data_IF_102569137073
#
_entry.id   IF_102569137073
#
_cell.length_a   1.000
_cell.length_b   1.000
_cell.length_c   1.000
_cell.angle_alpha   90.00
_cell.angle_beta   90.00
_cell.angle_gamma   90.00
#
_symmetry.space_group_name_H-M   'P 1'
#
loop_
_entity.id
_entity.type
_entity.pdbx_description
1 polymer ?
#
# COMPACT_ATOMS: atom_id res chain seq x y z
N UNK A 1 -0.54 6.32 41.71
CA UNK A 1 0.18 5.65 41.01
C UNK A 1 0.43 5.88 39.67
N UNK A 2 0.98 6.56 39.08
CA UNK A 2 0.62 7.08 37.40
C UNK A 2 2.07 5.58 36.81
N UNK A 3 1.54 5.27 35.58
CA UNK A 3 2.29 4.24 35.39
C UNK A 3 2.16 4.56 33.41
N UNK A 4 3.06 4.47 32.81
CA UNK A 4 3.22 4.82 31.43
C UNK A 4 2.97 5.93 30.85
N UNK A 5 3.67 6.94 30.33
CA UNK A 5 3.72 7.65 29.56
C UNK A 5 4.64 7.82 28.38
N UNK A 6 4.38 6.79 27.24
CA UNK A 6 5.47 6.63 26.45
C UNK A 6 4.19 6.56 25.30
N UNK A 7 4.87 7.78 24.27
CA UNK A 7 3.75 7.70 23.10
C UNK A 7 2.14 7.14 22.87
N UNK A 8 1.17 7.76 22.82
CA UNK A 8 -0.06 7.82 22.74
C UNK A 8 -0.75 8.68 24.01
N UNK A 9 -1.49 9.76 22.68
CA UNK A 9 -2.69 10.54 23.41
C UNK A 9 -3.18 9.63 24.88
N UNK A 10 -3.18 10.44 25.83
CA UNK A 10 -4.40 9.73 26.92
C UNK A 10 -5.43 10.05 26.94
N UNK A 11 -6.76 9.24 26.54
CA UNK A 11 -7.76 9.52 26.43
C UNK A 11 -8.43 8.91 27.72
N UNK A 12 -9.26 9.47 28.47
CA UNK A 12 -10.18 9.20 29.20
C UNK A 12 -10.90 7.87 29.78
N UNK A 13 -10.43 7.31 28.89
CA UNK A 13 -11.57 5.12 28.72
C UNK A 13 -10.55 4.85 27.09
N UNK A 14 -10.50 3.82 27.78
CA UNK A 14 -10.23 2.43 26.74
C UNK A 14 -11.27 1.77 26.06
N UNK A 15 -10.75 2.60 24.06
CA UNK A 15 -12.29 2.43 22.72
C UNK A 15 -12.62 0.64 23.45
N UNK A 16 -13.25 0.15 23.16
CA UNK A 16 -14.30 -1.82 23.28
C UNK A 16 -12.96 -2.24 22.22
N UNK A 17 -12.91 -1.63 20.92
CA UNK A 17 -12.01 -2.76 19.95
C UNK A 17 -10.66 -3.05 20.93
N UNK A 18 -10.43 -2.05 21.66
CA UNK A 18 -8.89 -2.22 22.60
C UNK A 18 -9.12 -3.44 23.58
N UNK A 19 -10.18 -2.99 24.07
CA UNK A 19 -10.90 -3.99 25.19
C UNK A 19 -10.72 -5.40 24.78
N UNK A 20 -11.92 -5.71 23.65
CA UNK A 20 -11.61 -7.33 23.17
C UNK A 20 -10.43 -7.88 22.29
N UNK A 21 -9.38 -6.81 21.99
CA UNK A 21 -8.04 -7.71 21.28
C UNK A 21 -7.15 -7.88 22.87
N UNK A 22 -7.36 -7.30 24.02
CA UNK A 22 -6.70 -7.23 25.21
C UNK A 22 -7.14 -8.76 25.45
N UNK A 23 -8.77 -9.20 25.65
CA UNK A 23 -9.26 -10.13 25.89
C UNK A 23 -8.81 -11.15 25.28
N UNK A 24 -9.24 -10.77 23.94
CA UNK A 24 -8.38 -12.31 23.00
C UNK A 24 -6.88 -12.67 23.23
N UNK A 25 -6.13 -11.62 23.02
CA UNK A 25 -4.65 -11.90 24.00
C UNK A 25 -4.74 -12.94 25.18
N UNK A 26 -5.49 -12.29 26.10
CA UNK A 26 -5.47 -13.30 27.71
C UNK A 26 -5.80 -14.13 27.17
N UNK A 27 -7.21 -14.87 26.48
CA UNK A 27 -7.65 -15.97 26.68
C UNK A 27 -7.03 -16.90 25.49
N UNK A 28 -6.16 -16.40 24.90
CA UNK A 28 -4.95 -17.15 23.81
C UNK A 28 -3.75 -17.69 24.76
N UNK A 29 -3.56 -16.81 26.01
CA UNK A 29 -2.45 -17.17 27.04
C UNK A 29 -3.02 -17.84 27.50
N UNK A 30 -3.80 -17.87 28.46
CA UNK A 30 -4.71 -18.60 29.06
C UNK A 30 -5.00 -20.39 28.88
N UNK A 31 -5.05 -20.19 27.30
CA UNK A 31 -5.18 -21.69 26.38
C UNK A 31 -4.16 -22.16 26.43
N UNK A 32 -2.95 -21.38 26.11
CA UNK A 32 -1.54 -22.02 26.48
C UNK A 32 -1.29 -22.33 27.33
N UNK A 33 -1.22 -21.56 28.43
CA UNK A 33 -0.49 -22.49 29.87
C UNK A 33 -1.58 -23.19 30.53
N UNK A 34 -2.63 -23.54 30.56
CA UNK A 34 -3.60 -24.13 31.29
C UNK A 34 -4.25 -25.55 30.57
N UNK A 35 -4.56 -25.02 29.30
CA UNK A 35 -5.40 -26.27 28.49
C UNK A 35 -6.99 -25.24 28.50
N UNK A 36 -7.34 -24.64 28.81
CA UNK A 36 -8.30 -24.03 29.14
C UNK A 36 -9.05 -23.03 27.76
N UNK A 37 -10.12 -23.66 27.26
CA UNK A 37 -10.52 -22.99 26.56
C UNK A 37 -12.28 -22.73 26.59
N UNK A 38 -12.43 -21.24 26.76
CA UNK A 38 -13.72 -20.56 27.14
C UNK A 38 -14.47 -21.26 26.38
N UNK A 39 -15.98 -21.36 26.53
CA UNK A 39 -17.48 -21.79 25.44
C UNK A 39 -17.68 -20.72 24.64
N UNK A 40 -18.62 -20.87 24.30
CA UNK A 40 -19.17 -20.35 23.28
C UNK A 40 -20.49 -19.63 23.81
N UNK A 41 -21.20 -20.21 25.13
CA UNK A 41 -21.88 -19.42 26.20
C UNK A 41 -20.90 -18.38 27.21
N UNK A 42 -19.92 -18.71 27.87
CA UNK A 42 -18.68 -18.02 28.20
C UNK A 42 -18.82 -16.89 27.30
N UNK A 43 -18.47 -17.09 25.99
CA UNK A 43 -18.01 -15.98 24.91
C UNK A 43 -18.71 -14.91 24.91
N UNK A 44 -20.20 -14.93 24.70
CA UNK A 44 -21.36 -14.53 24.96
C UNK A 44 -21.53 -13.82 25.68
N UNK A 45 -21.43 -14.50 27.43
CA UNK A 45 -21.41 -13.64 28.77
C UNK A 45 -20.79 -12.77 28.30
N UNK A 46 -18.91 -12.54 28.50
CA UNK A 46 -17.79 -11.71 28.04
C UNK A 46 -18.55 -10.43 27.30
N UNK A 47 -18.72 -11.19 25.97
CA UNK A 47 -19.57 -10.57 25.21
C UNK A 47 -20.53 -9.69 25.99
N UNK A 48 -21.22 -9.85 26.24
CA UNK A 48 -22.43 -9.15 27.05
C UNK A 48 -22.24 -8.03 28.04
N UNK A 49 -21.05 -8.54 28.59
CA UNK A 49 -20.30 -7.67 29.94
C UNK A 49 -19.93 -6.44 29.10
N UNK A 50 -19.09 -6.82 28.12
CA UNK A 50 -18.40 -5.47 27.51
C UNK A 50 -19.37 -4.39 27.00
N UNK A 51 -20.50 -4.90 26.26
CA UNK A 51 -21.37 -4.59 25.89
C UNK A 51 -22.26 -3.44 26.74
N UNK A 52 -22.74 -3.92 27.63
CA UNK A 52 -23.80 -3.99 28.29
C UNK A 52 -23.40 -3.22 29.66
N UNK A 53 -22.13 -3.75 30.29
CA UNK A 53 -22.18 -2.89 31.59
C UNK A 53 -20.76 -1.57 31.35
N UNK A 54 -19.48 -1.86 30.34
CA UNK A 54 -18.83 -1.14 30.05
C UNK A 54 -19.39 -0.21 29.45
N UNK A 55 -19.76 -0.92 28.33
CA UNK A 55 -20.20 0.55 27.20
C UNK A 55 -21.44 1.30 28.02
N UNK A 56 -22.22 0.93 28.66
CA UNK A 56 -23.25 1.44 29.06
C UNK A 56 -22.76 2.27 30.58
N UNK A 57 -22.32 2.27 31.09
CA UNK A 57 -21.47 2.60 32.36
C UNK A 57 -20.23 4.11 31.93
N UNK A 58 -20.37 4.00 30.52
CA UNK A 58 -19.39 5.12 29.65
C UNK A 58 -18.09 4.57 30.56
N UNK A 59 -17.59 3.30 30.50
CA UNK A 59 -16.07 3.02 31.28
C UNK A 59 -15.43 2.44 29.63
N UNK A 60 -15.73 2.72 28.74
CA UNK A 60 -15.21 2.56 27.46
C UNK A 60 -16.16 3.55 26.29
N UNK A 61 -14.89 4.13 25.49
CA UNK A 61 -14.78 4.66 24.45
C UNK A 61 -15.79 3.57 23.38
N UNK A 62 -16.84 4.30 22.48
CA UNK A 62 -17.46 3.42 21.10
C UNK A 62 -16.59 4.08 19.88
N UNK A 63 -16.79 5.36 20.11
CA UNK A 63 -15.92 6.27 19.10
C UNK A 63 -14.78 5.56 18.28
N UNK A 64 -14.90 5.73 16.75
CA UNK A 64 -13.47 5.57 16.40
C UNK A 64 -12.53 7.22 16.52
N UNK A 65 -11.31 6.85 16.65
CA UNK A 65 -10.58 8.09 16.82
C UNK A 65 -10.81 8.93 15.43
N UNK A 66 -10.84 9.84 15.52
CA UNK A 66 -10.41 10.79 14.17
C UNK A 66 -9.04 11.17 14.05
N UNK A 67 -8.91 10.43 12.74
CA UNK A 67 -7.73 10.28 12.24
C UNK A 67 -7.47 11.45 11.70
N UNK A 68 -6.11 11.82 11.97
CA UNK A 68 -5.67 13.09 10.40
C UNK A 68 -5.40 11.91 9.48
N UNK A 69 -6.02 12.81 8.77
CA UNK A 69 -6.09 11.86 7.48
C UNK A 69 -5.04 13.01 5.98
N UNK A 70 -4.32 12.37 5.45
CA UNK A 70 -3.75 13.50 4.47
C UNK A 70 -4.74 13.36 3.39
N UNK A 71 -4.66 14.39 3.50
CA UNK A 71 -5.64 15.24 1.85
C UNK A 71 -5.03 15.41 0.62
N UNK A 72 -5.46 14.67 -0.86
CA UNK A 72 -4.96 15.23 -2.01
C UNK A 72 -3.56 16.20 -2.26
N UNK A 73 -4.07 17.31 -1.44
CA UNK A 73 -2.78 18.99 -1.73
C UNK A 73 -1.61 18.20 -0.99
N UNK A 74 -1.71 17.57 -0.17
CA UNK A 74 -0.83 16.77 0.61
C UNK A 74 0.44 16.07 0.05
N UNK A 75 -0.55 14.77 -0.97
CA UNK A 75 0.09 14.20 -1.97
C UNK A 75 0.86 14.34 -3.04
N UNK A 76 0.04 15.83 -3.58
CA UNK A 76 0.49 16.61 -5.07
C UNK A 76 2.55 17.12 -4.13
N UNK A 77 1.76 18.43 -2.94
CA UNK A 77 2.99 18.67 -2.31
C UNK A 77 4.10 17.59 -2.13
N UNK A 78 3.98 16.37 -1.46
CA UNK A 78 5.28 15.94 -1.34
C UNK A 78 5.74 15.16 -2.76
N UNK A 79 4.98 14.90 -3.82
CA UNK A 79 5.41 14.37 -4.68
C UNK A 79 6.20 15.85 -6.01
N UNK A 80 5.60 16.96 -5.57
CA UNK A 80 6.23 18.36 -6.34
C UNK A 80 7.61 18.09 -5.67
N UNK A 81 7.67 18.15 -4.41
CA UNK A 81 8.83 18.50 -3.51
C UNK A 81 9.99 17.28 -4.20
N UNK A 82 9.55 15.93 -3.87
CA UNK A 82 10.70 15.04 -4.33
C UNK A 82 11.16 15.37 -6.23
N UNK A 83 10.60 15.89 -6.54
CA UNK A 83 10.65 16.35 -8.38
C UNK A 83 11.65 17.49 -8.58
N UNK A 84 10.81 18.54 -7.71
CA UNK A 84 11.37 20.04 -7.96
C UNK A 84 12.72 20.51 -6.65
N UNK A 85 12.52 19.78 -5.51
CA UNK A 85 13.14 20.73 -4.27
C UNK A 85 14.00 19.91 -4.11
N UNK A 86 14.34 17.83 -4.01
CA UNK A 86 14.96 17.38 -3.07
C UNK A 86 15.91 17.34 -3.37
N UNK A 87 17.30 17.76 -2.67
CA UNK A 87 18.47 17.75 -3.08
C UNK A 87 18.58 16.50 -2.72
N UNK A 88 18.15 15.88 -1.73
CA UNK A 88 18.96 14.35 -1.34
C UNK A 88 19.04 13.44 -2.54
N UNK A 89 20.29 12.92 -2.50
CA UNK A 89 21.03 11.99 -3.53
C UNK A 89 20.69 10.65 -3.12
N UNK A 90 19.61 10.33 -3.60
CA UNK A 90 19.07 8.66 -3.55
C UNK A 90 20.48 7.72 -3.94
N UNK A 91 20.67 6.36 -3.34
CA UNK A 91 21.95 5.32 -3.90
C UNK A 91 21.51 5.02 -5.20
N UNK A 92 20.46 5.04 -5.42
CA UNK A 92 19.97 4.77 -7.20
C UNK A 92 18.76 5.76 -7.46
N UNK A 93 18.18 6.82 -8.51
CA UNK A 93 17.26 6.92 -8.90
C UNK A 93 16.12 6.46 -9.11
N UNK A 94 15.98 5.27 -8.95
CA UNK A 94 14.99 4.36 -8.75
C UNK A 94 14.27 4.73 -7.74
N UNK A 95 14.68 4.80 -6.62
CA UNK A 95 14.21 5.11 -5.03
C UNK A 95 13.16 5.79 -5.11
N UNK A 96 13.71 7.63 -5.60
CA UNK A 96 12.71 8.41 -5.64
C UNK A 96 10.96 8.03 -6.89
N UNK A 97 11.45 7.21 -7.63
CA UNK A 97 10.66 6.87 -8.70
C UNK A 97 9.43 5.99 -7.75
N UNK A 98 10.37 4.77 -7.40
CA UNK A 98 9.21 3.98 -6.30
C UNK A 98 8.64 4.55 -5.21
N UNK A 99 9.14 5.25 -4.43
CA UNK A 99 8.27 6.13 -3.86
C UNK A 99 7.06 7.09 -3.92
N UNK A 100 7.41 7.79 -5.09
CA UNK A 100 6.67 8.39 -5.72
C UNK A 100 5.28 7.60 -6.72
N UNK A 101 5.34 6.79 -6.84
CA UNK A 101 4.25 5.75 -7.23
C UNK A 101 3.47 4.47 -6.07
N UNK A 102 4.49 4.72 -4.99
CA UNK A 102 3.94 4.13 -3.57
C UNK A 102 2.98 4.97 -3.79
N UNK A 103 3.08 6.48 -2.93
CA UNK A 103 2.35 7.64 -2.78
C UNK A 103 1.36 8.07 -3.61
N UNK A 104 1.43 7.83 -4.59
CA UNK A 104 -0.04 7.58 -5.70
C UNK A 104 -0.72 6.32 -5.88
N UNK A 105 -0.28 5.15 -5.65
CA UNK A 105 -0.98 4.15 -5.29
C UNK A 105 -1.55 3.98 -3.64
N UNK A 106 -1.23 4.20 -2.94
CA UNK A 106 -1.75 5.15 -1.62
C UNK A 106 -2.93 6.12 -1.85
N UNK A 107 -2.50 6.96 -2.40
CA UNK A 107 -3.45 8.32 -2.45
C UNK A 107 -4.96 7.61 -3.30
N UNK A 108 -4.60 6.85 -4.71
CA UNK A 108 -5.95 6.99 -5.74
C UNK A 108 -6.66 5.34 -5.10
N UNK A 109 -5.89 4.29 -4.14
CA UNK A 109 -6.39 3.09 -3.66
C UNK A 109 -6.85 3.23 -2.61
N UNK A 110 -6.26 4.31 -1.73
CA UNK A 110 -6.33 3.80 0.06
C UNK A 110 -5.77 2.64 0.55
N UNK A 111 -5.10 2.24 -0.73
CA UNK A 111 -4.46 1.18 -0.22
C UNK A 111 -3.41 1.30 0.55
N UNK A 112 -3.00 0.13 1.45
CA UNK A 112 -1.73 -0.05 2.94
C UNK A 112 -0.47 -0.75 2.10
N UNK A 113 0.45 0.08 2.62
CA UNK A 113 2.12 0.14 2.20
C UNK A 113 2.14 -1.68 1.93
N UNK A 114 1.40 -2.40 2.97
CA UNK A 114 1.83 -3.96 3.07
C UNK A 114 0.80 -4.72 2.46
N UNK A 115 -0.08 -4.01 1.32
CA UNK A 115 -0.61 -4.63 0.16
C UNK A 115 0.32 -4.84 -1.31
N UNK A 116 1.58 -3.95 -1.60
CA UNK A 116 2.13 -3.46 -2.84
C UNK A 116 3.69 -3.58 -2.59
N UNK A 117 3.71 -3.66 -1.26
CA UNK A 117 5.47 -3.61 -0.49
C UNK A 117 5.83 -5.28 0.46
N UNK A 118 6.83 -5.45 1.02
CA UNK A 118 6.80 -6.13 2.04
C UNK A 118 6.70 -6.18 3.29
N UNK A 119 5.19 -6.23 3.83
CA UNK A 119 4.81 -5.93 5.03
C UNK A 119 5.51 -6.14 6.44
N UNK A 120 4.99 -5.29 7.23
CA UNK A 120 6.06 -5.73 8.56
C UNK A 120 5.45 -6.74 9.50
N UNK A 121 4.05 -7.12 9.06
CA UNK A 121 3.43 -8.11 9.68
C UNK A 121 3.75 -9.74 9.44
N UNK A 122 4.13 -9.82 8.38
CA UNK A 122 4.80 -10.66 7.31
C UNK A 122 6.34 -10.70 7.05
N UNK A 123 7.24 -10.08 8.03
CA UNK A 123 8.49 -9.93 7.53
C UNK A 123 9.48 -11.08 6.82
N UNK A 124 10.03 -11.28 6.27
CA UNK A 124 10.84 -11.94 5.04
C UNK A 124 9.72 -13.05 4.06
N UNK A 125 8.80 -13.08 3.99
CA UNK A 125 7.85 -13.06 3.18
C UNK A 125 8.22 -12.82 1.96
N UNK A 126 9.13 -11.59 1.27
CA UNK A 126 9.29 -11.27 0.13
C UNK A 126 8.01 -11.38 -1.03
N UNK A 127 6.96 -11.05 -0.39
CA UNK A 127 5.51 -10.45 -0.97
C UNK A 127 5.37 -9.29 -1.43
N UNK A 128 4.90 -8.98 -2.42
CA UNK A 128 4.45 -7.63 -2.89
C UNK A 128 3.66 -7.59 -4.30
N UNK A 129 3.80 -6.79 -4.28
CA UNK A 129 3.53 -6.26 -6.06
C UNK A 129 4.47 -6.77 -6.92
N UNK A 130 3.76 -7.41 -7.66
CA UNK A 130 5.13 -7.91 -9.40
C UNK A 130 4.26 -7.55 -10.04
N UNK A 131 5.05 -7.48 -11.73
CA UNK A 131 4.69 -7.35 -13.07
C UNK A 131 3.51 -7.92 -13.63
N UNK A 132 3.35 -9.17 -13.06
CA UNK A 132 2.28 -10.05 -13.23
C UNK A 132 0.77 -9.82 -12.94
N UNK A 133 1.00 -8.69 -12.03
CA UNK A 133 -0.35 -8.58 -10.80
C UNK A 133 -0.69 -7.20 -11.86
N UNK A 134 -0.24 -6.38 -12.52
CA UNK A 134 -0.89 -5.52 -13.89
C UNK A 134 -0.70 -5.67 -14.72
N UNK A 135 -1.72 -5.70 -15.39
CA UNK A 135 -1.95 -5.51 -16.62
C UNK A 135 -2.03 -3.92 -17.60
N UNK A 136 -1.15 -3.44 -18.14
CA UNK A 136 -0.95 -2.41 -18.99
C UNK A 136 -1.92 -2.79 -20.24
N UNK A 137 -3.26 -2.00 -20.52
CA UNK A 137 -3.87 -1.80 -21.51
C UNK A 137 -4.34 -0.45 -22.28
N UNK A 138 -4.17 -0.16 -23.62
CA UNK A 138 -4.69 1.07 -24.04
C UNK A 138 -6.11 1.03 -24.71
N UNK A 139 -6.78 1.52 -23.77
CA UNK A 139 -8.51 1.36 -24.12
C UNK A 139 -8.74 2.77 -25.12
N UNK A 140 -9.65 2.74 -26.02
CA UNK A 140 -10.21 3.52 -26.47
C UNK A 140 -11.57 3.40 -26.77
N UNK A 141 -12.67 4.64 -26.35
CA UNK A 141 -14.00 4.44 -26.80
C UNK A 141 -14.48 5.81 -26.82
N UNK A 142 -16.14 6.18 -27.04
CA UNK A 142 -16.43 7.70 -27.84
C UNK A 142 -15.66 8.63 -26.41
N UNK A 143 -15.21 8.24 -25.38
CA UNK A 143 -15.33 9.35 -24.31
C UNK A 143 -14.11 9.48 -23.87
N UNK A 144 -12.80 8.31 -23.73
CA UNK A 144 -11.84 8.23 -23.16
C UNK A 144 -10.70 7.45 -24.45
N UNK A 145 -9.55 8.04 -24.21
CA UNK A 145 -8.43 7.46 -25.05
C UNK A 145 -7.46 8.02 -24.39
N UNK A 146 -6.90 6.51 -23.68
CA UNK A 146 -5.37 6.56 -23.22
C UNK A 146 -4.92 5.51 -22.53
N UNK A 147 -4.11 5.13 -21.48
CA UNK A 147 -4.00 3.94 -20.69
C UNK A 147 -4.56 3.28 -19.82
N UNK A 148 -4.72 2.19 -19.08
CA UNK A 148 -5.56 2.20 -18.13
C UNK A 148 -3.87 0.80 -17.64
N UNK A 149 -4.09 0.92 -16.08
CA UNK A 149 -3.86 -0.67 -15.39
C UNK A 149 -4.88 -1.14 -14.79
N UNK A 150 -4.69 -2.32 -15.14
CA UNK A 150 -5.85 -3.44 -14.40
C UNK A 150 -4.91 -4.10 -13.18
N UNK A 151 -4.84 -3.62 -11.92
CA UNK A 151 -4.15 -4.11 -11.24
C UNK A 151 -4.91 -4.89 -9.94
N UNK A 152 -4.05 -6.19 -9.58
CA UNK A 152 -4.86 -7.05 -8.45
C UNK A 152 -3.61 -6.58 -7.43
N UNK A 153 -4.70 -6.80 -6.27
CA UNK A 153 -4.30 -6.81 -5.42
C UNK A 153 -4.19 -7.75 -4.32
N UNK A 154 -2.89 -9.04 -3.90
CA UNK A 154 -3.27 -10.28 -3.52
C UNK A 154 -3.21 -10.33 -2.52
N UNK A 155 -2.60 -9.22 -1.60
CA UNK A 155 -1.84 -9.01 -0.43
C UNK A 155 -2.72 -8.22 0.89
N UNK A 156 -4.37 -8.31 0.07
CA UNK A 156 -4.92 -7.65 0.81
C UNK A 156 -5.31 -8.34 2.93
N UNK A 157 -5.54 -7.28 3.53
CA UNK A 157 -5.46 -7.55 5.34
C UNK A 157 -6.62 -8.21 5.19
N UNK A 158 -6.51 -9.99 5.56
CA UNK A 158 -7.45 -10.39 5.75
C UNK A 158 -8.18 -11.23 4.47
N UNK A 159 -7.43 -10.73 3.88
CA UNK A 159 -8.04 -11.95 2.21
C UNK A 159 -6.63 -12.32 1.88
N UNK A 160 -5.51 -12.51 2.24
CA UNK A 160 -4.27 -12.80 1.90
C UNK A 160 -4.40 -14.50 0.98
N UNK A 161 -4.21 -14.45 -0.07
CA UNK A 161 -4.16 -15.88 -1.48
C UNK A 161 -5.72 -16.04 -1.43
N UNK A 162 -6.75 -15.46 -0.83
CA UNK A 162 -7.79 -15.69 -1.41
C UNK A 162 -8.49 -14.90 -3.00
N UNK A 163 -8.31 -15.87 -3.78
CA UNK A 163 -8.93 -15.58 -5.29
C UNK A 163 -9.63 -15.03 -5.38
N UNK A 164 -10.94 -15.23 -4.60
CA UNK A 164 -12.40 -14.48 -4.73
C UNK A 164 -12.28 -13.06 -4.17
N UNK A 165 -11.77 -12.91 -3.40
CA UNK A 165 -11.40 -11.97 -3.12
C UNK A 165 -10.68 -11.05 -2.99
N UNK A 166 -9.41 -10.69 -4.57
CA UNK A 166 -8.85 -9.68 -5.41
C UNK A 166 -9.78 -9.12 -5.85
N UNK A 167 -9.88 -7.61 -5.67
CA UNK A 167 -10.75 -6.82 -6.47
C UNK A 167 -9.55 -6.43 -7.63
N UNK A 168 -9.77 -6.36 -8.49
CA UNK A 168 -8.83 -5.48 -9.70
C UNK A 168 -9.22 -4.06 -9.84
N UNK A 169 -8.40 -3.25 -9.41
CA UNK A 169 -8.30 -2.03 -9.39
C UNK A 169 -7.81 -1.58 -10.75
N UNK A 170 -8.59 -0.41 -10.88
CA UNK A 170 -8.44 0.51 -12.64
C UNK A 170 -7.90 1.68 -12.67
N UNK A 171 -6.63 1.89 -12.67
CA UNK A 171 -6.18 3.19 -12.46
C UNK A 171 -6.11 3.89 -14.34
N UNK A 172 -6.35 5.26 -14.58
CA UNK A 172 -6.71 5.82 -15.27
C UNK A 172 -5.17 6.60 -15.76
N UNK A 173 -5.02 6.71 -16.87
CA UNK A 173 -4.20 7.67 -17.21
C UNK A 173 -4.39 9.47 -16.75
N UNK A 174 -3.75 9.75 -16.25
CA UNK A 174 -3.73 11.06 -15.77
C UNK A 174 -3.03 12.04 -16.74
N UNK A 175 -3.54 12.49 -17.66
CA UNK A 175 -2.60 13.05 -18.90
C UNK A 175 -2.58 14.41 -18.71
N UNK A 176 -3.28 15.20 -17.94
CA UNK A 176 -3.41 16.72 -17.28
C UNK A 176 -2.89 16.95 -16.05
N UNK A 177 -2.42 16.28 -15.35
CA UNK A 177 -1.61 15.68 -14.47
C UNK A 177 -0.56 14.71 -14.39
N UNK A 178 0.88 14.69 -14.95
CA UNK A 178 1.30 13.53 -14.77
C UNK A 178 2.17 13.10 -13.82
N UNK A 179 2.58 14.23 -12.78
CA UNK A 179 2.97 13.97 -11.24
C UNK A 179 2.63 12.81 -10.50
N UNK A 180 0.49 12.71 -11.03
CA UNK A 180 -0.21 12.09 -10.18
C UNK A 180 -0.61 11.23 -11.26
N UNK A 181 -0.16 10.52 -12.12
CA UNK A 181 -0.31 10.02 -13.15
C UNK A 181 0.03 8.56 -13.00
N UNK A 182 -1.02 7.31 -12.22
CA UNK A 182 -0.13 6.03 -12.14
C UNK A 182 0.66 5.57 -12.79
N UNK A 183 -0.15 5.29 -14.37
CA UNK A 183 0.27 5.10 -15.52
C UNK A 183 1.55 5.33 -16.11
N UNK A 184 2.31 6.43 -15.60
CA UNK A 184 3.34 7.29 -16.17
C UNK A 184 4.41 6.67 -15.46
N UNK A 185 4.16 6.51 -13.88
CA UNK A 185 5.41 5.72 -12.81
C UNK A 185 5.50 4.50 -13.19
N UNK A 186 4.26 3.49 -13.63
CA UNK A 186 4.36 2.40 -13.87
C UNK A 186 4.91 2.33 -15.06
N UNK A 187 4.86 2.66 -16.11
CA UNK A 187 5.45 2.75 -17.40
C UNK A 187 7.23 3.08 -17.68
N UNK A 188 7.32 4.33 -16.44
CA UNK A 188 8.84 4.03 -16.14
C UNK A 188 9.71 3.63 -15.75
N UNK A 189 8.80 2.43 -14.98
CA UNK A 189 9.68 1.93 -14.02
C UNK A 189 9.36 0.35 -14.98
N UNK A 190 8.63 -0.23 -15.50
CA UNK A 190 8.46 -1.30 -16.85
C UNK A 190 9.48 -0.95 -17.70
N UNK A 191 9.50 -0.16 -18.44
CA UNK A 191 10.45 0.19 -19.57
C UNK A 191 12.05 0.06 -18.80
N UNK A 192 12.26 0.67 -17.54
CA UNK A 192 13.64 0.80 -16.71
C UNK A 192 13.67 -0.61 -16.52
N UNK A 193 12.81 -1.89 -16.48
CA UNK A 193 12.70 -3.55 -16.07
C UNK A 193 13.09 -4.09 -17.51
N UNK A 194 12.50 -3.23 -18.35
CA UNK A 194 12.38 -4.03 -20.46
C UNK A 194 11.58 -5.51 -19.97
N UNK A 195 10.34 -5.05 -19.09
CA UNK A 195 9.35 -5.70 -19.06
C UNK A 195 8.42 -6.57 -20.39
N UNK A 196 8.53 -5.51 -21.22
CA UNK A 196 7.33 -5.82 -22.38
C UNK A 196 7.77 -6.56 -23.38
N UNK A 197 7.16 -7.72 -24.04
CA UNK A 197 7.66 -8.46 -24.71
C UNK A 197 7.23 -7.38 -26.45
N UNK A 198 8.30 -7.03 -27.10
CA UNK A 198 7.93 -6.79 -28.07
C UNK A 198 8.03 -4.91 -27.80
N UNK A 199 8.23 -4.60 -27.46
CA UNK A 199 8.39 -3.08 -26.77
C UNK A 199 9.71 -2.42 -25.89
N UNK A 200 10.77 -1.46 -26.59
CA UNK A 200 11.57 -1.31 -26.06
C UNK A 200 11.71 0.07 -25.17
N UNK A 201 10.86 0.91 -26.04
CA UNK A 201 10.97 2.42 -25.46
C UNK A 201 9.42 2.66 -25.62
N UNK A 202 9.44 4.04 -25.26
CA UNK A 202 7.98 4.42 -25.26
C UNK A 202 7.26 4.65 -26.60
N UNK A 203 8.16 5.23 -27.27
CA UNK A 203 7.58 5.38 -29.00
C UNK A 203 7.26 3.60 -29.14
N UNK A 204 7.74 2.79 -28.92
CA UNK A 204 6.99 1.80 -29.30
C UNK A 204 5.54 1.15 -28.70
N UNK A 205 5.72 1.67 -27.38
CA UNK A 205 4.37 1.69 -26.73
C UNK A 205 2.96 2.57 -27.37
N UNK A 206 3.38 3.58 -27.42
CA UNK A 206 2.57 4.63 -28.40
C UNK A 206 2.15 4.29 -29.66
N UNK A 207 3.28 4.01 -30.83
CA UNK A 207 2.92 3.40 -32.17
C UNK A 207 2.05 1.93 -32.13
N UNK A 208 1.77 1.30 -31.49
CA UNK A 208 0.98 0.38 -31.28
C UNK A 208 -0.43 0.60 -31.53
N UNK A 209 -1.10 0.29 -32.45
CA UNK A 209 -2.45 0.57 -33.12
C UNK A 209 -3.79 -0.08 -32.05
N UNK A 210 -4.89 -0.38 -32.09
CA UNK A 210 -5.20 -1.23 -31.48
C UNK A 210 -6.15 -2.04 -32.66
N UNK A 211 -5.65 -3.05 -32.35
CA UNK A 211 -6.85 -3.99 -33.36
C UNK A 211 -8.13 -3.61 -34.39
N UNK A 212 -8.41 -4.29 -35.46
CA UNK A 212 -9.44 -3.39 -35.88
C UNK A 212 -10.92 -4.15 -35.70
N UNK A 213 -11.72 -3.09 -34.85
CA UNK A 213 -12.86 -3.78 -34.63
C UNK A 213 -12.97 -3.89 -32.71
N UNK A 214 -11.49 -3.53 -32.20
CA UNK A 214 -11.43 -3.46 -31.20
C UNK A 214 -11.10 -1.98 -30.23
N UNK A 215 -11.51 -1.86 -29.12
CA UNK A 215 -11.80 -0.72 -28.16
C UNK A 215 -10.76 -0.93 -27.31
N UNK A 216 -10.05 -1.56 -27.56
CA UNK A 216 -8.70 -2.83 -26.19
C UNK A 216 -7.54 -3.32 -26.80
N UNK A 217 -6.29 -2.66 -26.25
CA UNK A 217 -5.26 -3.30 -26.79
C UNK A 217 -4.41 -3.95 -24.96
N UNK A 218 -4.44 -5.12 -24.72
CA UNK A 218 -3.15 -5.48 -23.71
C UNK A 218 -2.05 -5.77 -23.96
N UNK A 219 -1.32 -5.12 -23.46
CA UNK A 219 0.58 -5.44 -23.92
C UNK A 219 0.83 -6.48 -23.47
N UNK A 220 1.88 -7.60 -23.53
CA UNK A 220 2.54 -8.84 -23.46
C UNK A 220 3.63 -8.28 -22.56
N UNK A 221 3.59 -9.21 -21.78
CA UNK A 221 5.34 -9.32 -20.98
C UNK A 221 5.71 -10.28 -20.99
N UNK A 222 7.11 -10.30 -21.18
CA UNK A 222 8.16 -10.86 -20.91
C UNK A 222 7.80 -12.31 -19.84
N UNK A 223 8.29 -13.01 -19.65
CA UNK A 223 7.89 -14.82 -19.06
C UNK A 223 8.21 -14.34 -17.58
N UNK A 224 9.61 -14.39 -17.70
CA UNK A 224 10.51 -13.83 -16.65
C UNK A 224 9.99 -12.31 -15.75
N UNK A 225 9.81 -11.91 -17.06
CA UNK A 225 9.46 -10.19 -16.20
C UNK A 225 8.01 -10.31 -15.02
N UNK A 226 6.85 -11.46 -15.75
CA UNK A 226 6.27 -11.34 -15.13
C UNK A 226 6.05 -11.41 -13.01
N UNK A 227 7.18 -12.59 -12.98
CA UNK A 227 7.44 -12.72 -11.24
C UNK A 227 8.45 -11.80 -10.73
N UNK A 228 9.03 -10.80 -12.11
CA UNK A 228 9.92 -9.78 -11.26
C UNK A 228 9.04 -8.59 -10.29
N UNK A 229 9.49 -8.13 -8.60
CA UNK A 229 8.55 -7.41 -8.20
C UNK A 229 8.95 -5.81 -8.76
N UNK A 230 7.59 -5.59 -8.78
CA UNK A 230 7.72 -3.80 -9.44
C UNK A 230 8.47 -2.41 -8.28
N UNK A 231 8.31 -2.80 -7.28
CA UNK A 231 8.88 -1.66 -5.58
C UNK A 231 9.78 -2.94 -5.20
N UNK A 232 11.47 -2.63 -5.68
CA UNK A 232 12.19 -3.67 -5.32
C UNK A 232 13.45 -2.92 -4.33
N UNK A 233 13.79 -3.54 -3.66
CA UNK A 233 14.91 -3.26 -2.57
C UNK A 233 16.39 -2.67 -3.12
N UNK A 234 16.56 -1.73 -2.48
CA UNK A 234 17.76 -1.11 -3.16
C UNK A 234 18.90 -0.87 -2.21
N UNK A 235 20.11 -1.59 -2.33
CA UNK A 235 21.21 -1.83 -1.64
C UNK A 235 21.61 -0.92 -1.35
N UNK A 236 22.99 -0.43 0.07
CA UNK A 236 23.70 0.42 0.65
C UNK A 236 24.72 1.05 -0.87
N UNK A 237 25.07 0.05 -1.73
CA UNK A 237 25.87 0.21 -2.85
C UNK A 237 25.36 0.66 -3.85
N UNK A 238 23.76 1.23 -3.92
CA UNK A 238 22.85 1.45 -5.14
C UNK A 238 22.56 0.50 -5.86
N UNK A 239 22.81 -0.99 -5.56
CA UNK A 239 22.74 -1.96 -6.46
C UNK A 239 21.07 -2.12 -6.23
N UNK A 240 20.11 -2.65 -7.01
CA UNK A 240 19.04 -2.57 -7.63
C UNK A 240 18.72 -4.00 -6.84
N UNK A 241 18.13 -4.84 -6.05
CA UNK A 241 17.69 -6.05 -6.36
C UNK A 241 17.08 -6.54 -7.52
N UNK A 242 17.40 -7.60 -8.22
CA UNK A 242 16.50 -8.29 -9.16
C UNK A 242 14.66 -8.81 -8.52
N UNK A 243 15.38 -9.65 -7.15
CA UNK A 243 13.75 -10.50 -6.69
C UNK A 243 13.41 -10.19 -5.10
N UNK A 244 14.19 -9.22 -4.31
CA UNK A 244 14.20 -8.79 -3.59
C UNK A 244 13.13 -7.56 -3.72
N UNK A 245 11.56 -7.71 -2.73
CA UNK A 245 10.71 -6.86 -2.62
C UNK A 245 10.85 -5.25 -1.58
N UNK A 246 10.87 -4.21 -1.65
CA UNK A 246 10.82 -2.91 -1.00
C UNK A 246 10.37 -3.89 0.25
N UNK A 247 10.98 -3.23 1.47
CA UNK A 247 10.19 -3.68 3.08
C UNK A 247 9.68 -2.42 3.11
N UNK A 248 8.95 -2.71 4.43
CA UNK A 248 8.06 -1.64 5.00
C UNK A 248 9.40 -0.92 6.07
N UNK A 249 10.15 -1.41 6.44
CA UNK A 249 11.19 -0.60 7.22
C UNK A 249 11.74 0.10 5.89
N UNK A 250 12.20 0.09 5.22
CA UNK A 250 12.82 0.89 4.12
C UNK A 250 12.09 2.08 3.91
N UNK A 251 10.63 1.40 3.43
CA UNK A 251 9.40 2.55 2.65
C UNK A 251 9.32 3.20 3.93
N UNK A 252 9.02 2.94 5.24
CA UNK A 252 9.01 3.98 6.28
C UNK A 252 10.03 4.94 6.47
N UNK A 253 11.06 4.29 6.00
CA UNK A 253 12.11 5.41 6.61
C UNK A 253 12.35 6.61 4.88
N UNK A 254 12.31 5.96 4.09
CA UNK A 254 12.29 6.74 2.54
C UNK A 254 11.19 7.92 2.85
N UNK A 255 9.91 7.46 3.39
CA UNK A 255 8.36 8.71 3.80
C UNK A 255 8.71 9.88 4.78
N UNK A 256 9.27 9.37 5.99
CA UNK A 256 9.93 9.96 7.29
C UNK A 256 11.08 10.94 6.69
N UNK A 257 12.17 10.70 6.15
CA UNK A 257 13.31 11.30 5.48
C UNK A 257 12.23 12.74 4.95
N UNK A 258 11.31 11.93 3.29
CA UNK A 258 10.78 13.16 2.71
C UNK A 258 10.31 14.44 3.88
N UNK A 259 9.73 13.88 4.22
CA UNK A 259 8.25 14.37 5.26
C UNK A 259 8.70 15.34 5.99
N UNK A 260 10.20 15.08 6.51
CA UNK A 260 11.14 16.44 7.49
C UNK A 260 11.51 16.85 6.64
N UNK A 261 11.97 16.50 5.31
CA UNK A 261 13.06 17.63 4.39
C UNK A 261 11.90 18.57 3.82
N UNK A 262 11.03 18.01 3.33
CA UNK A 262 9.65 18.90 3.67
C UNK A 262 8.87 19.49 4.05
N UNK A 263 9.24 19.10 5.35
CA UNK A 263 8.23 20.55 7.10
C UNK A 263 7.40 19.95 6.82
N UNK A 264 6.66 18.62 5.85
CA UNK A 264 5.23 18.67 6.36
C UNK A 264 4.99 17.19 7.47
N UNK A 265 6.01 16.58 7.46
CA UNK A 265 5.96 15.36 8.99
C UNK A 265 6.17 16.70 10.54
N UNK A 266 6.43 17.27 9.86
CA UNK A 266 6.70 18.57 11.71
C UNK A 266 5.16 18.98 12.01
N UNK A 267 4.38 18.87 11.82
CA UNK A 267 3.47 19.41 11.97
C UNK A 267 1.86 18.75 12.87
N UNK A 268 2.64 17.19 13.25
CA UNK A 268 1.73 16.17 13.73
C UNK A 268 2.01 15.92 15.15
#
# INVERSE_FOLDING_TARGET
>A
MSLWAETGQLEENITDTTIRNRLSSLKRAIKLYTGYQYSALQNKELETFIQKDLVQKDELATGAYTKAIAPLPVAEDLIQFMWMCDEYQHPHPRARLQLAFSVVLMTLLGSRPGEFIESGAWKHSNEGLLYGDIDLVRYQNGTYTGYLLHLRLRNRKGHRNNKKHSPIMLLYEEAEMRSMCPVTYFLALALADGVFDGCESFEDIEAKELPPGSSLYKYRYKSEAKQRPILRSINPNGIVSDNEILTYNCFNNMLKGIGQASWILKIG
#
